data_IF_128294382509
#
_entry.id   IF_128294382509
#
_cell.length_a   1.000
_cell.length_b   1.000
_cell.length_c   1.000
_cell.angle_alpha   90.00
_cell.angle_beta   90.00
_cell.angle_gamma   90.00
#
_symmetry.space_group_name_H-M   'P 1'
#
loop_
_entity.id
_entity.type
_entity.pdbx_description
1 polymer ?
#
# COMPACT_ATOMS: atom_id res chain seq x y z
N UNK A 1 16.07 1.93 -15.13
CA UNK A 1 15.65 2.15 -13.82
C UNK A 1 13.79 2.05 -12.86
N UNK A 2 13.54 2.98 -13.50
CA UNK A 2 12.27 3.35 -13.50
C UNK A 2 10.72 2.14 -13.97
N UNK A 3 11.14 1.59 -15.26
CA UNK A 3 10.63 0.78 -16.30
C UNK A 3 11.33 -0.52 -15.18
N UNK A 4 12.14 -0.69 -14.59
CA UNK A 4 12.50 -2.01 -13.91
C UNK A 4 12.07 -2.06 -12.65
N UNK A 5 11.59 -1.49 -12.18
CA UNK A 5 11.12 -1.48 -10.67
C UNK A 5 9.24 -2.01 -11.11
N UNK A 6 8.75 -1.68 -11.99
CA UNK A 6 7.31 -1.86 -12.73
C UNK A 6 7.25 -3.05 -13.07
N UNK A 7 8.61 -3.57 -13.68
CA UNK A 7 8.59 -5.26 -14.27
C UNK A 7 9.00 -5.95 -13.19
N UNK A 8 10.08 -5.69 -11.96
CA UNK A 8 10.07 -6.65 -11.33
C UNK A 8 8.95 -7.16 -10.22
N UNK A 9 8.38 -5.54 -10.15
CA UNK A 9 6.62 -6.06 -9.61
C UNK A 9 5.91 -6.90 -9.98
N UNK A 10 5.65 -6.89 -10.91
CA UNK A 10 4.56 -7.22 -12.34
C UNK A 10 3.84 -8.71 -11.46
N UNK A 11 2.33 -8.58 -11.22
CA UNK A 11 2.14 -9.90 -10.48
C UNK A 11 2.13 -10.13 -9.08
N UNK A 12 3.19 -9.13 -8.60
CA UNK A 12 3.42 -9.48 -6.64
C UNK A 12 2.72 -8.62 -6.29
N UNK A 13 2.57 -9.12 -4.72
CA UNK A 13 1.98 -8.03 -3.59
C UNK A 13 2.49 -6.43 -3.53
N UNK A 14 3.81 -6.07 -4.07
CA UNK A 14 4.25 -4.67 -4.08
C UNK A 14 4.11 -4.28 -5.57
N UNK A 15 3.22 -4.72 -6.52
CA UNK A 15 2.96 -3.80 -7.83
C UNK A 15 2.32 -2.95 -7.21
N UNK A 16 1.37 -2.14 -6.70
CA UNK A 16 1.30 -1.06 -6.30
C UNK A 16 2.33 -0.04 -5.63
N UNK A 17 3.03 -0.90 -4.87
CA UNK A 17 3.99 0.56 -3.92
C UNK A 17 4.92 0.84 -5.67
N UNK A 18 5.51 -0.81 -5.93
CA UNK A 18 6.70 -0.31 -6.72
C UNK A 18 6.37 0.63 -7.70
N UNK A 19 4.67 0.46 -8.43
CA UNK A 19 4.41 1.76 -9.63
C UNK A 19 4.06 2.97 -8.99
N UNK A 20 3.47 2.91 -8.24
CA UNK A 20 3.59 4.49 -7.29
C UNK A 20 5.07 4.89 -7.15
N UNK A 21 6.13 4.33 -6.49
CA UNK A 21 7.11 4.65 -6.87
C UNK A 21 7.79 5.04 -8.18
N UNK A 22 7.57 3.73 -9.15
CA UNK A 22 8.30 4.54 -10.68
C UNK A 22 7.44 5.32 -11.00
N UNK A 23 6.05 5.97 -11.18
CA UNK A 23 5.22 7.17 -11.46
C UNK A 23 5.86 8.30 -10.68
N UNK A 24 6.53 7.99 -9.50
CA UNK A 24 6.91 9.66 -8.71
C UNK A 24 7.75 9.39 -9.29
N UNK A 25 8.86 8.51 -9.45
CA UNK A 25 10.13 9.31 -10.02
C UNK A 25 10.45 9.47 -11.75
N UNK A 26 9.58 9.08 -12.17
CA UNK A 26 9.01 9.33 -13.73
C UNK A 26 8.74 10.33 -13.94
N UNK A 27 7.51 11.54 -12.76
CA UNK A 27 7.14 13.09 -12.90
C UNK A 27 8.45 13.71 -12.30
N UNK A 28 9.01 13.23 -11.32
CA UNK A 28 10.60 14.02 -11.51
C UNK A 28 11.30 14.08 -12.20
N UNK A 29 11.52 13.49 -13.67
CA UNK A 29 12.65 13.29 -14.58
C UNK A 29 12.15 14.90 -15.66
N UNK A 30 13.18 15.05 -16.01
CA UNK A 30 13.21 16.52 -17.16
C UNK A 30 12.22 15.92 -18.02
N UNK A 31 11.61 16.73 -19.28
CA UNK A 31 10.57 15.86 -20.43
C UNK A 31 12.03 15.39 -21.51
N UNK A 32 13.18 15.63 -21.37
CA UNK A 32 14.05 14.79 -21.98
C UNK A 32 13.94 13.55 -21.87
N UNK A 33 14.24 13.21 -20.59
CA UNK A 33 14.23 11.51 -20.26
C UNK A 33 13.37 10.78 -19.71
N UNK A 34 11.98 11.74 -20.04
CA UNK A 34 11.00 10.48 -19.77
C UNK A 34 10.67 10.57 -21.16
N UNK A 35 11.27 11.38 -22.04
CA UNK A 35 11.22 10.94 -24.06
C UNK A 35 11.49 9.69 -24.39
N UNK A 36 12.88 9.56 -23.62
CA UNK A 36 14.17 8.70 -23.78
C UNK A 36 13.06 6.89 -23.32
N UNK A 37 12.52 7.06 -21.94
CA UNK A 37 11.73 6.48 -20.90
C UNK A 37 10.96 5.97 -22.43
N UNK A 38 9.75 6.63 -22.56
CA UNK A 38 8.73 6.40 -24.00
C UNK A 38 9.35 5.64 -25.28
N UNK A 39 10.29 6.20 -25.39
CA UNK A 39 10.92 5.28 -26.46
C UNK A 39 11.32 4.50 -26.35
N UNK A 40 12.54 3.87 -25.75
CA UNK A 40 11.88 2.93 -24.55
C UNK A 40 11.29 1.57 -24.64
N UNK A 41 10.46 2.28 -23.90
CA UNK A 41 9.32 1.51 -23.91
C UNK A 41 8.48 0.63 -25.20
N UNK A 42 8.44 1.85 -25.64
CA UNK A 42 7.57 1.27 -27.23
C UNK A 42 8.83 0.37 -27.92
N UNK A 43 9.76 0.68 -27.97
CA UNK A 43 10.83 0.21 -28.88
C UNK A 43 11.28 -1.67 -27.78
N UNK A 44 10.75 -1.73 -26.85
CA UNK A 44 10.45 -3.15 -25.69
C UNK A 44 8.70 -3.74 -26.45
N UNK A 45 7.79 -2.81 -27.19
CA UNK A 45 6.66 -3.76 -26.89
C UNK A 45 6.13 -3.98 -25.61
N UNK A 46 6.34 -2.68 -24.75
CA UNK A 46 5.73 -2.82 -23.34
C UNK A 46 4.61 -2.45 -23.24
N UNK A 47 3.39 -2.84 -22.60
CA UNK A 47 2.26 -2.37 -22.54
C UNK A 47 2.09 -1.23 -21.19
N UNK A 48 3.21 -1.11 -20.80
CA UNK A 48 3.93 -0.15 -19.77
C UNK A 48 3.98 1.12 -19.63
N UNK A 49 2.65 1.58 -18.70
CA UNK A 49 2.69 3.21 -18.96
C UNK A 49 2.97 3.58 -17.52
N UNK A 50 3.40 4.99 -17.61
CA UNK A 50 3.89 5.98 -16.86
C UNK A 50 2.74 7.49 -16.40
N UNK A 51 1.98 6.86 -15.26
CA UNK A 51 1.00 8.23 -14.67
C UNK A 51 1.90 9.75 -14.36
N UNK A 52 1.38 10.92 -15.19
CA UNK A 52 2.24 11.77 -14.64
C UNK A 52 1.44 12.38 -13.27
N UNK A 53 1.96 11.99 -12.27
CA UNK A 53 1.97 12.75 -11.04
C UNK A 53 2.00 14.22 -11.39
N UNK A 54 0.76 15.12 -11.01
CA UNK A 54 0.90 16.73 -10.68
C UNK A 54 1.55 16.65 -9.14
N UNK A 55 2.77 17.36 -8.91
CA UNK A 55 3.59 17.70 -8.35
C UNK A 55 2.14 18.67 -7.50
N UNK A 56 1.44 18.00 -6.50
CA UNK A 56 0.50 18.58 -5.68
C UNK A 56 1.44 18.28 -4.17
N UNK A 57 1.88 19.22 -3.17
CA UNK A 57 1.79 19.11 -2.11
C UNK A 57 0.75 18.32 -1.01
N UNK A 58 0.90 17.53 -1.23
CA UNK A 58 0.15 16.16 -0.56
C UNK A 58 -0.45 16.72 0.94
N UNK A 59 -1.75 17.16 0.80
CA UNK A 59 -2.19 16.97 2.25
C UNK A 59 -2.11 16.23 3.35
N UNK A 60 -1.22 16.57 4.64
CA UNK A 60 -0.70 15.12 4.99
C UNK A 60 -1.82 14.38 5.21
N UNK A 61 -2.76 14.15 5.27
CA UNK A 61 -4.21 13.33 5.36
C UNK A 61 -3.34 11.91 4.69
N UNK A 62 -3.35 12.49 3.20
CA UNK A 62 -3.25 11.08 2.23
C UNK A 62 -1.98 10.42 2.20
N UNK A 63 -0.86 11.27 3.07
CA UNK A 63 0.14 10.54 3.26
C UNK A 63 0.28 9.44 4.48
N UNK A 64 -0.84 10.28 5.23
CA UNK A 64 -1.27 9.90 6.39
C UNK A 64 -2.19 7.90 6.11
N UNK A 65 -3.21 8.31 5.05
CA UNK A 65 -3.78 6.83 4.86
C UNK A 65 -2.88 5.95 4.27
N UNK A 66 -1.63 6.53 2.93
CA UNK A 66 -1.01 5.60 2.65
C UNK A 66 -0.30 5.11 3.47
N UNK A 67 0.53 5.84 4.61
CA UNK A 67 1.49 5.31 5.59
C UNK A 67 0.96 4.09 6.12
N UNK A 68 -0.24 4.23 6.77
CA UNK A 68 -1.37 3.20 7.31
C UNK A 68 -1.83 2.16 6.81
N UNK A 69 -1.91 2.42 5.36
CA UNK A 69 -2.06 0.57 4.46
C UNK A 69 -0.85 0.15 4.61
N UNK A 70 0.93 0.62 4.07
CA UNK A 70 1.94 0.02 4.39
C UNK A 70 1.91 -0.46 5.73
N UNK A 71 2.01 0.45 6.62
CA UNK A 71 2.25 -0.28 7.64
C UNK A 71 1.30 -1.41 7.66
N UNK A 72 -0.07 -1.61 7.53
CA UNK A 72 -0.62 -2.59 7.85
C UNK A 72 0.07 -3.99 7.20
N UNK A 73 0.34 -4.10 5.76
CA UNK A 73 1.07 -4.70 4.86
C UNK A 73 2.14 -5.27 5.58
N UNK A 74 2.80 -3.90 6.10
CA UNK A 74 4.35 -4.88 6.85
C UNK A 74 4.01 -5.41 7.96
N UNK A 75 3.33 -5.25 8.39
CA UNK A 75 2.55 -6.18 9.98
C UNK A 75 2.02 -7.54 9.71
N UNK A 76 1.11 -7.61 8.46
CA UNK A 76 0.70 -8.90 7.87
C UNK A 76 1.93 -9.64 7.40
N UNK A 77 2.93 -9.08 6.77
CA UNK A 77 4.05 -10.29 6.79
C UNK A 77 5.14 -10.69 7.65
N UNK A 78 4.94 -9.44 8.50
CA UNK A 78 5.44 -10.02 10.21
C UNK A 78 5.12 -11.12 10.83
N UNK A 79 4.17 -10.86 10.51
CA UNK A 79 2.80 -12.10 11.35
C UNK A 79 2.86 -11.82 12.69
N UNK A 80 3.20 -10.61 13.37
CA UNK A 80 3.25 -9.94 14.55
C UNK A 80 1.80 -9.86 14.78
N UNK A 81 1.21 -10.09 16.41
CA UNK A 81 -0.11 -9.69 17.26
C UNK A 81 0.01 -8.57 16.89
N UNK A 82 -1.43 -8.33 16.79
CA UNK A 82 -1.15 -6.23 17.30
C UNK A 82 -2.78 -6.51 17.67
N UNK A 83 -3.19 -5.32 18.21
CA UNK A 83 -4.08 -4.62 18.87
C UNK A 83 -4.58 -3.61 18.34
N UNK A 84 -5.80 -3.65 17.75
CA UNK A 84 -6.09 -3.15 16.66
C UNK A 84 -7.84 -2.50 17.44
N UNK A 85 -7.76 -0.81 17.35
CA UNK A 85 -8.80 -0.21 17.31
C UNK A 85 -9.51 0.12 16.30
N UNK A 86 -10.99 -0.23 15.70
CA UNK A 86 -11.92 -0.02 15.00
C UNK A 86 -12.79 0.71 15.17
N UNK A 87 -13.55 1.49 14.61
CA UNK A 87 -15.03 1.97 14.51
C UNK A 87 -16.14 0.99 13.95
N UNK A 88 -17.09 0.54 14.45
CA UNK A 88 -17.84 -0.20 14.10
C UNK A 88 -19.18 1.18 15.19
N UNK A 89 -20.21 1.11 13.90
CA UNK A 89 -21.65 1.91 14.50
C UNK A 89 -21.30 2.78 15.57
N UNK A 90 -20.02 3.23 14.89
CA UNK A 90 -20.06 4.65 15.98
C UNK A 90 -19.27 4.70 17.34
N UNK A 91 -18.98 3.49 17.56
CA UNK A 91 -18.34 2.45 18.93
C UNK A 91 -17.34 2.24 18.20
N UNK A 92 -15.86 2.97 19.10
CA UNK A 92 -14.94 1.93 19.00
C UNK A 92 -14.68 0.88 19.92
N UNK A 93 -14.45 -0.36 18.85
CA UNK A 93 -13.74 -1.59 19.48
C UNK A 93 -12.58 -2.32 19.02
N UNK A 94 -12.36 -2.77 20.06
CA UNK A 94 -11.03 -3.29 20.31
C UNK A 94 -10.90 -4.95 20.16
N UNK A 95 -10.14 -5.07 19.01
CA UNK A 95 -9.69 -6.27 19.19
C UNK A 95 -8.32 -7.13 18.95
N UNK A 96 -7.74 -7.94 19.56
CA UNK A 96 -6.06 -8.86 19.56
C UNK A 96 -6.37 -9.73 18.46
N UNK A 97 -5.07 -9.77 17.86
CA UNK A 97 -5.05 -10.71 16.77
C UNK A 97 -3.74 -10.76 16.09
N UNK A 98 -3.88 -11.38 15.28
CA UNK A 98 -2.89 -11.99 13.92
C UNK A 98 -3.55 -11.34 12.19
N UNK A 99 -2.69 -10.24 11.58
CA UNK A 99 -3.39 -9.99 10.82
C UNK A 99 -3.18 -11.01 9.47
N UNK A 100 -3.73 -11.78 9.14
CA UNK A 100 -4.31 -12.99 8.17
C UNK A 100 -3.84 -12.72 6.95
N UNK A 101 -4.82 -11.57 6.36
CA UNK A 101 -4.89 -11.17 5.34
C UNK A 101 -5.39 -9.67 4.69
N UNK A 102 -4.85 -9.23 3.87
CA UNK A 102 -5.24 -7.54 3.62
C UNK A 102 -5.37 -7.77 1.85
N UNK A 103 -6.43 -7.32 1.60
CA UNK A 103 -6.97 -7.18 -0.19
C UNK A 103 -7.56 -5.98 -0.15
N UNK A 104 -6.95 -5.09 -0.95
CA UNK A 104 -7.68 -3.30 -1.07
C UNK A 104 -7.98 -2.81 0.18
N UNK A 105 -8.80 -2.34 0.26
CA UNK A 105 -9.30 -1.50 1.73
C UNK A 105 -9.77 -2.92 2.73
N UNK A 106 -9.58 -3.60 2.55
CA UNK A 106 -9.95 -5.01 3.75
C UNK A 106 -9.27 -5.43 4.11
N UNK A 107 -8.93 -5.54 6.01
CA UNK A 107 -8.19 -6.54 6.44
C UNK A 107 -8.86 -7.29 7.14
N UNK A 108 -8.36 -8.94 7.43
CA UNK A 108 -8.69 -9.92 7.80
C UNK A 108 -7.94 -10.17 9.28
N UNK A 109 -8.48 -10.48 10.58
CA UNK A 109 -7.72 -10.14 11.58
C UNK A 109 -8.46 -11.64 12.05
N UNK A 110 -7.44 -12.56 12.00
CA UNK A 110 -7.08 -14.05 13.23
C UNK A 110 -7.37 -13.65 14.86
N UNK A 111 -8.26 -14.15 15.33
CA UNK A 111 -8.34 -13.96 16.84
C UNK A 111 -8.55 -15.47 17.56
N UNK A 112 -8.07 -15.70 18.42
CA UNK A 112 -8.23 -16.89 19.28
C UNK A 112 -9.06 -17.40 19.76
N UNK A 113 -10.65 -15.99 19.61
CA UNK A 113 -11.45 -16.70 20.49
C UNK A 113 -12.68 -16.90 19.29
N UNK A 114 -12.82 -16.18 18.16
CA UNK A 114 -13.71 -15.94 16.98
C UNK A 114 -13.09 -16.20 16.10
N UNK A 115 -12.63 -17.00 15.21
CA UNK A 115 -11.54 -17.25 13.95
C UNK A 115 -11.45 -16.43 13.06
N UNK A 116 -12.06 -15.37 12.61
CA UNK A 116 -11.50 -14.15 11.82
C UNK A 116 -12.83 -13.32 12.01
N UNK A 117 -11.80 -11.89 12.22
CA UNK A 117 -12.83 -10.71 12.04
C UNK A 117 -12.55 -10.01 10.85
N UNK A 118 -13.07 -9.28 9.87
CA UNK A 118 -13.04 -8.34 8.35
C UNK A 118 -13.23 -6.96 8.92
N UNK A 119 -12.64 -6.16 9.03
CA UNK A 119 -12.31 -4.68 9.10
C UNK A 119 -11.69 -4.05 7.69
N UNK A 120 -12.62 -2.85 7.40
CA UNK A 120 -12.16 -1.72 6.75
C UNK A 120 -10.98 -1.06 7.19
N UNK A 121 -10.03 -0.78 5.95
CA UNK A 121 -9.05 -0.04 6.83
C UNK A 121 -9.11 1.38 7.18
N UNK A 122 -10.32 2.16 6.50
CA UNK A 122 -10.41 3.37 6.71
C UNK A 122 -11.44 3.34 7.96
N UNK A 123 -12.06 2.64 8.74
CA UNK A 123 -12.76 2.42 9.86
C UNK A 123 -11.79 1.74 11.38
N UNK A 124 -10.31 1.75 10.93
CA UNK A 124 -9.42 1.82 11.71
C UNK A 124 -9.15 2.54 12.37
N UNK A 125 -8.62 3.12 13.89
CA UNK A 125 -8.46 4.41 14.71
C UNK A 125 -7.07 4.08 14.90
N UNK A 126 -6.44 2.83 15.12
CA UNK A 126 -5.03 2.36 15.58
C UNK A 126 -4.42 0.62 15.57
N UNK A 127 -3.33 1.16 15.48
CA UNK A 127 -2.30 0.04 15.27
C UNK A 127 -1.57 -0.44 16.14
N UNK A 128 -1.53 -1.25 17.23
CA UNK A 128 -0.46 -1.26 18.43
C UNK A 128 0.19 -2.59 18.01
N UNK A 129 1.47 -2.78 17.80
CA UNK A 129 1.91 -4.55 17.76
C UNK A 129 2.59 -4.47 19.68
N UNK A 130 2.08 -5.51 20.17
CA UNK A 130 2.28 -6.37 20.96
C UNK A 130 3.92 -7.27 20.74
N UNK A 131 4.20 -6.42 21.44
CA UNK A 131 5.70 -7.36 21.81
C UNK A 131 6.14 -8.18 22.71
N UNK A 132 5.64 -9.23 22.59
CA UNK A 132 6.24 -10.54 23.58
C UNK A 132 7.43 -10.37 23.66
#
# INVERSE_FOLDING_TARGET
MTVGLKRVAENTSYQSIMDDMADWIYSQLSPYAQKIINKSLHLQMSDMEFKTREQKFLKEGFLVDRNRKNRLVYIEKRRAIVRIIFKEKDEAKEIEGRISYLRGDMVRIETESSGYLEVSCNDIIDIQEIKK
#
